data_IF_785183789368
#
_entry.id   IF_785183789368
#
_cell.length_a   1.000
_cell.length_b   1.000
_cell.length_c   1.000
_cell.angle_alpha   90.00
_cell.angle_beta   90.00
_cell.angle_gamma   90.00
#
_symmetry.space_group_name_H-M   'P 1'
#
loop_
_entity.id
_entity.type
_entity.pdbx_description
1 polymer ?
#
# COMPACT_ATOMS: atom_id res chain seq x y z
N UNK A 1 9.49 -8.44 57.35
CA UNK A 1 9.46 -8.55 56.00
C UNK A 1 8.10 -7.98 55.29
N UNK A 2 8.63 -6.94 54.33
CA UNK A 2 7.84 -5.79 53.90
C UNK A 2 8.19 -5.65 52.81
N UNK A 3 8.10 -6.12 51.57
CA UNK A 3 8.84 -5.68 50.13
C UNK A 3 8.03 -4.39 49.55
N UNK A 4 8.67 -3.46 49.74
CA UNK A 4 8.72 -2.08 48.49
C UNK A 4 8.40 -2.31 47.17
N UNK A 5 7.37 -2.40 46.17
CA UNK A 5 7.70 -2.60 45.03
C UNK A 5 7.41 -0.99 44.14
N UNK A 6 8.55 -0.43 43.71
CA UNK A 6 8.78 0.45 43.28
C UNK A 6 8.00 0.01 41.68
N UNK A 7 6.71 0.54 41.23
CA UNK A 7 6.40 0.08 39.73
C UNK A 7 7.00 1.36 39.24
N UNK A 8 8.39 1.35 38.22
CA UNK A 8 9.26 1.87 37.58
C UNK A 8 8.05 2.05 36.52
N UNK A 9 7.50 3.39 36.17
CA UNK A 9 6.90 3.70 35.24
C UNK A 9 8.05 3.59 34.08
N UNK A 10 7.64 2.83 33.48
CA UNK A 10 7.79 2.50 31.64
C UNK A 10 7.01 3.38 31.12
N UNK A 11 7.14 4.90 30.99
CA UNK A 11 6.82 5.99 30.33
C UNK A 11 7.23 4.96 28.77
N UNK A 12 6.00 4.47 27.96
CA UNK A 12 5.78 4.08 26.78
C UNK A 12 5.69 5.71 26.46
N UNK A 13 7.11 5.75 25.53
CA UNK A 13 7.08 7.19 24.61
C UNK A 13 5.87 6.31 23.50
N UNK A 14 5.48 6.79 23.83
CA UNK A 14 3.86 6.41 22.82
C UNK A 14 4.44 7.31 21.48
N UNK A 15 5.22 7.27 20.79
CA UNK A 15 5.20 7.86 19.32
C UNK A 15 4.08 7.95 19.17
N UNK A 16 3.14 9.29 19.04
CA UNK A 16 2.15 9.05 18.18
C UNK A 16 2.31 9.52 16.65
N UNK A 17 2.89 8.03 15.91
CA UNK A 17 3.51 8.07 14.60
C UNK A 17 2.61 9.12 13.89
N UNK A 18 3.22 9.98 13.78
CA UNK A 18 2.54 11.12 12.64
C UNK A 18 2.17 10.80 11.30
N UNK A 19 1.60 10.33 10.86
CA UNK A 19 1.65 9.82 9.32
C UNK A 19 2.76 11.10 8.76
N UNK A 20 3.80 10.93 7.98
CA UNK A 20 4.73 12.03 7.82
C UNK A 20 3.70 12.34 6.24
N UNK A 21 3.06 13.18 6.16
CA UNK A 21 2.79 13.50 4.40
C UNK A 21 3.95 13.85 4.00
N UNK A 22 3.56 13.42 2.46
CA UNK A 22 4.91 13.39 1.59
C UNK A 22 5.04 12.16 0.85
N UNK A 23 6.34 12.42 0.41
CA UNK A 23 7.31 11.60 -0.19
C UNK A 23 8.29 10.19 0.38
N UNK A 24 7.97 9.30 0.40
CA UNK A 24 8.33 8.30 1.07
C UNK A 24 9.41 7.12 0.52
N UNK A 25 10.76 6.85 0.62
CA UNK A 25 11.27 6.03 -0.33
C UNK A 25 11.10 4.89 0.30
N UNK A 26 10.60 3.62 -0.77
CA UNK A 26 10.06 2.35 -0.13
C UNK A 26 11.61 1.47 -0.49
N UNK A 27 11.67 0.83 -1.77
CA UNK A 27 12.62 -0.16 -2.06
C UNK A 27 13.44 0.25 -3.52
N UNK A 28 14.10 -0.62 -4.07
CA UNK A 28 14.81 -0.63 -5.44
C UNK A 28 13.43 -1.22 -6.02
N UNK A 29 13.70 -0.25 -7.63
CA UNK A 29 12.86 -0.72 -8.42
C UNK A 29 12.98 -2.23 -8.92
N UNK A 30 14.60 -2.66 -9.25
CA UNK A 30 14.65 -3.93 -9.37
C UNK A 30 14.52 -5.25 -8.30
N UNK A 31 14.08 -5.02 -7.12
CA UNK A 31 13.70 -5.66 -5.99
C UNK A 31 11.83 -5.77 -5.93
N UNK A 32 11.26 -5.44 -7.59
CA UNK A 32 10.05 -5.40 -7.38
C UNK A 32 9.70 -6.66 -9.02
N UNK A 33 9.32 -7.50 -8.74
CA UNK A 33 9.21 -8.62 -10.20
C UNK A 33 7.81 -7.75 -10.62
N UNK A 34 8.28 -7.56 -12.14
CA UNK A 34 7.24 -6.93 -13.19
C UNK A 34 5.88 -7.92 -12.92
N UNK A 35 5.10 -7.03 -13.07
CA UNK A 35 3.53 -7.72 -13.25
C UNK A 35 3.10 -8.47 -11.73
N UNK A 36 3.99 -8.35 -10.89
CA UNK A 36 3.55 -9.33 -9.27
C UNK A 36 3.28 -7.81 -8.59
N UNK A 37 2.68 -8.30 -7.36
CA UNK A 37 2.35 -7.25 -6.17
C UNK A 37 3.44 -7.52 -5.03
N UNK A 38 3.83 -6.36 -4.55
CA UNK A 38 4.20 -6.54 -2.83
C UNK A 38 3.61 -5.94 -1.86
N UNK A 39 3.60 -6.09 -0.87
CA UNK A 39 3.01 -5.28 0.23
C UNK A 39 3.99 -4.63 0.94
N UNK A 40 4.09 -3.22 1.09
CA UNK A 40 5.13 -2.64 2.08
C UNK A 40 4.64 -1.53 3.82
N UNK A 41 5.05 -1.73 4.26
CA UNK A 41 4.83 -0.75 5.23
C UNK A 41 5.70 0.45 5.27
N UNK A 42 4.59 1.85 4.77
CA UNK A 42 5.15 2.82 4.62
C UNK A 42 4.29 3.94 5.62
N UNK A 43 5.83 4.53 6.50
CA UNK A 43 5.06 5.26 7.71
C UNK A 43 3.85 5.10 8.29
N UNK A 44 3.57 3.56 8.62
CA UNK A 44 2.68 3.50 9.31
C UNK A 44 1.26 2.79 8.64
N UNK A 45 1.59 2.65 6.89
CA UNK A 45 0.23 2.37 6.32
C UNK A 45 0.56 1.18 5.81
N UNK A 46 -0.07 0.41 5.14
CA UNK A 46 0.16 -0.81 4.59
C UNK A 46 -0.33 -0.52 2.83
N UNK A 47 0.48 -0.46 2.02
CA UNK A 47 0.91 -0.04 0.64
C UNK A 47 0.63 -1.62 0.09
N UNK A 48 0.24 -1.20 -1.60
CA UNK A 48 0.39 -2.57 -2.48
C UNK A 48 1.30 -2.36 -3.11
N UNK A 49 2.35 -2.40 -3.92
CA UNK A 49 3.39 -1.54 -5.27
C UNK A 49 2.98 -2.86 -6.10
N UNK A 50 3.35 -1.90 -7.04
CA UNK A 50 3.35 -3.20 -8.87
C UNK A 50 4.06 -2.59 -9.66
N UNK A 51 4.66 -3.22 -10.32
CA UNK A 51 5.75 -2.76 -11.40
C UNK A 51 5.08 -3.53 -12.65
N UNK A 52 4.46 -2.56 -13.49
CA UNK A 52 3.92 -2.21 -14.64
C UNK A 52 4.98 -2.60 -16.14
N UNK A 53 6.10 -1.65 -15.81
CA UNK A 53 7.17 -1.86 -16.83
C UNK A 53 8.44 -1.74 -16.29
N UNK A 54 9.65 -1.19 -17.07
CA UNK A 54 10.79 -0.37 -16.32
C UNK A 54 10.94 0.59 -15.53
N UNK A 55 10.11 1.62 -15.21
CA UNK A 55 9.83 1.99 -14.57
C UNK A 55 8.66 3.16 -13.72
N UNK A 56 7.26 2.11 -14.25
CA UNK A 56 6.61 2.48 -13.96
C UNK A 56 5.98 0.98 -12.77
N UNK A 57 5.67 2.22 -11.58
CA UNK A 57 5.00 1.11 -10.71
C UNK A 57 3.69 2.10 -9.92
N UNK A 58 2.59 1.09 -9.63
CA UNK A 58 1.51 1.97 -9.35
C UNK A 58 1.60 1.71 -7.46
N UNK A 59 1.07 2.18 -6.98
CA UNK A 59 0.96 2.03 -5.29
C UNK A 59 -0.63 2.07 -5.00
N UNK A 60 -1.20 1.63 -4.70
CA UNK A 60 -2.69 1.67 -3.74
C UNK A 60 -2.57 1.03 -2.20
N UNK A 61 -3.83 1.11 -1.50
CA UNK A 61 -3.94 0.42 -0.32
C UNK A 61 -3.91 -0.85 -0.18
N UNK A 62 -3.05 -1.75 0.51
CA UNK A 62 -3.41 -3.10 0.74
C UNK A 62 -4.25 -3.60 1.60
N UNK A 63 -4.91 -2.77 1.97
CA UNK A 63 -6.84 -3.09 2.53
C UNK A 63 -7.80 -3.21 1.26
N UNK A 64 -8.14 -3.92 0.85
CA UNK A 64 -9.78 -4.42 -0.07
C UNK A 64 -10.71 -3.60 0.54
N UNK A 65 -11.07 -2.10 0.04
CA UNK A 65 -12.50 -1.49 0.78
C UNK A 65 -13.85 -2.19 0.40
N UNK A 66 -13.61 -3.37 0.16
CA UNK A 66 -14.87 -4.31 -0.14
C UNK A 66 -14.88 -5.09 1.26
N UNK A 67 -13.80 -5.56 2.22
CA UNK A 67 -13.83 -6.58 2.86
C UNK A 67 -13.06 -6.34 4.44
N UNK A 68 -11.92 -5.04 4.07
CA UNK A 68 -11.42 -4.66 5.36
C UNK A 68 -10.05 -5.66 5.08
N UNK A 69 -10.16 -6.45 4.61
CA UNK A 69 -8.85 -7.46 4.58
C UNK A 69 -7.53 -6.83 3.74
N UNK A 70 -6.22 -6.99 4.51
CA UNK A 70 -5.56 -6.50 3.68
C UNK A 70 -4.51 -7.82 2.34
N UNK A 71 -5.13 -7.50 1.73
CA UNK A 71 -4.60 -8.76 0.57
C UNK A 71 -5.07 -8.28 -1.16
N UNK A 72 -4.48 -6.65 -1.18
CA UNK A 72 -4.56 -6.37 -2.59
C UNK A 72 -3.76 -7.10 -3.31
N UNK A 73 -2.37 -6.65 -2.17
CA UNK A 73 -0.93 -7.51 -3.39
C UNK A 73 -1.22 -8.42 -4.03
N UNK A 74 -1.77 -9.61 -3.41
CA UNK A 74 -1.96 -10.75 -3.95
C UNK A 74 -3.39 -10.70 -5.61
N UNK A 75 -3.63 -9.50 -5.78
CA UNK A 75 -4.82 -9.16 -7.03
C UNK A 75 -4.29 -10.01 -8.20
N UNK A 76 -5.07 -9.71 -8.92
CA UNK A 76 -3.94 -10.21 -10.63
C UNK A 76 -4.44 -8.92 -11.42
N UNK A 77 -3.26 -8.64 -11.90
CA UNK A 77 -2.73 -7.44 -13.06
C UNK A 77 -3.77 -7.45 -13.97
N UNK A 78 -4.33 -6.55 -14.54
CA UNK A 78 -5.19 -6.27 -15.94
C UNK A 78 -5.10 -5.04 -16.57
N UNK A 79 -6.03 -4.97 -17.64
CA UNK A 79 -6.51 -3.96 -18.06
C UNK A 79 -7.83 -3.43 -18.63
N UNK A 80 -8.46 -2.22 -18.55
CA UNK A 80 -9.53 -2.03 -19.36
C UNK A 80 -9.42 -0.85 -20.58
N UNK A 81 -9.10 -1.48 -21.53
CA UNK A 81 -8.63 -0.51 -22.50
C UNK A 81 -7.05 -0.10 -22.28
N UNK A 82 -6.80 0.96 -22.28
CA UNK A 82 -5.54 1.66 -22.00
C UNK A 82 -5.23 2.04 -20.38
N UNK A 83 -6.33 1.35 -19.41
CA UNK A 83 -6.36 1.62 -18.18
C UNK A 83 -5.71 0.68 -17.16
N UNK A 84 -4.88 0.62 -16.50
CA UNK A 84 -4.42 -0.40 -15.97
C UNK A 84 -5.00 -0.98 -14.83
N UNK A 85 -5.29 -2.41 -14.77
CA UNK A 85 -6.17 -2.39 -13.23
C UNK A 85 -5.90 -3.65 -12.50
N UNK A 86 -6.56 -3.82 -11.28
CA UNK A 86 -6.08 -5.09 -10.34
C UNK A 86 -7.81 -5.41 -10.13
N UNK A 87 -7.56 -6.56 -10.27
CA UNK A 87 -8.72 -7.45 -9.81
C UNK A 87 -8.68 -7.79 -8.47
N UNK A 88 -9.07 -7.90 -6.86
CA UNK A 88 -9.53 -8.36 -5.39
C UNK A 88 -9.67 -9.55 -5.43
N UNK A 89 -8.41 -9.99 -4.54
CA UNK A 89 -8.08 -11.42 -4.65
C UNK A 89 -8.97 -12.04 -3.97
N UNK A 90 -10.21 -11.63 -3.49
CA UNK A 90 -11.67 -12.10 -3.11
C UNK A 90 -12.46 -12.14 -3.19
N UNK A 91 -13.36 -11.05 -3.52
CA UNK A 91 -14.64 -10.65 -4.34
C UNK A 91 -14.15 -10.49 -5.73
N UNK A 92 -12.91 -10.50 -6.63
CA UNK A 92 -12.64 -10.40 -7.79
C UNK A 92 -13.60 -8.62 -8.57
N UNK A 93 -13.23 -7.97 -7.68
CA UNK A 93 -14.20 -6.09 -8.15
C UNK A 93 -12.59 -5.64 -8.62
N UNK A 94 -13.11 -5.12 -9.60
CA UNK A 94 -11.63 -4.27 -10.70
C UNK A 94 -11.72 -3.25 -10.44
N UNK A 95 -10.47 -2.60 -9.91
CA UNK A 95 -9.85 -1.10 -9.54
C UNK A 95 -9.23 -0.85 -10.80
N UNK A 96 -9.00 0.04 -10.81
CA UNK A 96 -8.21 0.82 -11.72
C UNK A 96 -7.40 1.64 -11.10
N UNK A 97 -5.74 0.85 -11.30
CA UNK A 97 -4.64 1.22 -10.79
C UNK A 97 -4.22 2.70 -10.47
N UNK A 98 -4.44 3.37 -11.07
CA UNK A 98 -3.89 5.13 -11.29
C UNK A 98 -4.93 6.17 -10.28
N UNK A 99 -6.02 5.40 -10.30
CA UNK A 99 -7.37 6.70 -9.59
C UNK A 99 -7.31 5.64 -8.62
N UNK A 100 -7.69 4.36 -8.90
CA UNK A 100 -8.59 3.74 -7.57
C UNK A 100 -10.01 3.45 -7.66
N UNK A 101 -10.76 3.88 -8.95
CA UNK A 101 -12.15 3.87 -9.36
C UNK A 101 -12.32 2.24 -9.43
N UNK A 102 -13.47 2.14 -8.97
CA UNK A 102 -14.04 0.62 -8.85
C UNK A 102 -15.04 0.39 -10.24
N UNK A 103 -14.66 -0.12 -11.32
CA UNK A 103 -15.54 -0.42 -12.54
C UNK A 103 -16.70 -1.47 -12.46
N UNK A 104 -16.24 -2.52 -11.27
CA UNK A 104 -17.20 -3.15 -11.13
C UNK A 104 -18.28 -3.36 -10.29
N UNK A 105 -18.48 -2.29 -9.16
CA UNK A 105 -19.13 -2.18 -8.04
C UNK A 105 -19.35 -0.79 -7.63
N UNK A 106 -20.42 -0.16 -7.95
CA UNK A 106 -20.42 1.74 -7.91
C UNK A 106 -20.52 1.85 -6.50
N UNK A 107 -19.48 3.20 -5.80
CA UNK A 107 -19.75 3.35 -4.56
C UNK A 107 -18.19 2.85 -3.86
N UNK A 108 -17.37 1.86 -4.30
CA UNK A 108 -16.69 1.22 -3.95
C UNK A 108 -15.24 2.10 -4.64
N UNK A 109 -14.14 1.99 -3.56
CA UNK A 109 -13.04 3.10 -4.19
C UNK A 109 -11.78 2.21 -3.58
N UNK A 110 -10.78 1.99 -4.13
CA UNK A 110 -9.18 2.05 -3.98
C UNK A 110 -8.52 3.03 -3.57
N UNK A 111 -7.97 3.19 -2.16
CA UNK A 111 -6.99 4.09 -2.48
C UNK A 111 -5.81 4.45 -2.98
N UNK A 112 -5.59 5.10 -4.02
CA UNK A 112 -4.29 4.99 -5.08
C UNK A 112 -3.40 6.04 -4.48
N UNK A 113 -2.03 5.93 -4.47
CA UNK A 113 -1.10 6.66 -4.02
C UNK A 113 -0.25 6.58 -5.31
N UNK A 114 0.32 8.55 -5.62
CA UNK A 114 0.78 8.86 -6.57
C UNK A 114 2.51 7.95 -6.22
N UNK A 115 2.99 7.65 -7.20
CA UNK A 115 4.18 6.87 -7.39
C UNK A 115 5.55 7.67 -8.02
N UNK A 116 6.62 7.82 -7.77
CA UNK A 116 7.74 8.23 -8.98
C UNK A 116 9.05 6.89 -8.60
N UNK A 117 9.74 7.32 -9.42
CA UNK A 117 11.19 6.20 -9.52
C UNK A 117 12.27 7.88 -9.59
N UNK A 118 12.97 7.67 -8.52
CA UNK A 118 14.41 8.45 -8.45
C UNK A 118 15.62 7.97 -7.76
N UNK A 119 16.14 7.48 -8.80
CA UNK A 119 17.52 7.10 -9.00
C UNK A 119 17.77 5.72 -9.00
N UNK A 120 16.41 4.90 -9.29
CA UNK A 120 16.31 3.62 -9.24
C UNK A 120 15.46 3.34 -8.08
N UNK A 121 15.03 4.34 -7.36
CA UNK A 121 14.40 4.43 -5.78
C UNK A 121 13.02 4.52 -6.31
N UNK A 122 11.94 3.51 -5.27
CA UNK A 122 10.48 3.75 -5.95
C UNK A 122 10.10 4.60 -4.59
N UNK A 123 9.57 5.75 -4.94
CA UNK A 123 9.20 6.83 -4.13
C UNK A 123 7.71 6.57 -3.92
N UNK A 124 6.48 6.57 -2.57
CA UNK A 124 5.35 6.53 -2.71
C UNK A 124 4.68 8.09 -2.03
N UNK A 125 3.88 8.46 -2.66
CA UNK A 125 3.12 9.66 -1.85
C UNK A 125 2.06 9.46 -0.90
N UNK A 126 2.50 9.72 0.35
CA UNK A 126 0.90 9.45 1.70
C UNK A 126 0.57 11.00 2.40
#
# INVERSE_FOLDING_TARGET
MTATLELGALAAESDIAGFHTGWHRVCAVEDLEPAWGEAALVAGRQVALFRTGPSEVFAVAHEDPATGAHVMARGILGSKGTRPTIASPLHKEVYDLETGECFTTPGLRLAAFSTRVTDGIVEVQL
#
